data_IF_265726361906
#
_entry.id   IF_265726361906
#
_cell.length_a   1.000
_cell.length_b   1.000
_cell.length_c   1.000
_cell.angle_alpha   90.00
_cell.angle_beta   90.00
_cell.angle_gamma   90.00
#
_symmetry.space_group_name_H-M   'P 1'
#
loop_
_entity.id
_entity.type
_entity.pdbx_description
1 polymer ?
#
# COMPACT_ATOMS: atom_id res chain seq x y z
N UNK A 1 7.25 4.07 22.52
CA UNK A 1 6.46 3.15 22.50
C UNK A 1 6.67 2.58 21.17
N UNK A 2 5.93 1.41 21.39
CA UNK A 2 5.93 0.15 20.60
C UNK A 2 5.97 0.35 19.17
N UNK A 3 7.22 -0.65 18.25
CA UNK A 3 7.12 0.51 16.73
C UNK A 3 5.99 -0.70 16.20
N UNK A 4 5.54 0.31 15.60
CA UNK A 4 4.24 -0.61 14.49
C UNK A 4 5.07 -0.42 12.93
N UNK A 5 5.20 -1.33 12.15
CA UNK A 5 5.59 -1.58 10.58
C UNK A 5 3.92 -1.59 9.93
N UNK A 6 3.67 -0.79 9.28
CA UNK A 6 2.77 -1.09 7.84
C UNK A 6 3.60 -1.14 6.57
N UNK A 7 2.92 -2.46 6.02
CA UNK A 7 3.99 -2.46 4.86
C UNK A 7 3.01 -2.81 3.81
N UNK A 8 3.09 -2.19 2.73
CA UNK A 8 3.02 -2.03 0.88
C UNK A 8 3.04 -3.33 0.23
N UNK A 9 3.05 -3.95 -0.15
CA UNK A 9 3.27 -4.93 -1.08
C UNK A 9 2.64 -4.54 -2.68
N UNK A 10 3.75 -4.66 -3.40
CA UNK A 10 3.64 -4.31 -4.93
C UNK A 10 2.83 -5.73 -6.02
N UNK A 11 2.01 -5.43 -7.10
CA UNK A 11 0.99 -6.64 -7.37
C UNK A 11 1.90 -7.48 -7.88
N UNK A 12 3.29 -7.26 -8.49
CA UNK A 12 4.04 -8.21 -9.21
C UNK A 12 4.63 -9.22 -8.48
N UNK A 13 4.40 -9.36 -6.73
CA UNK A 13 4.88 -10.33 -6.56
C UNK A 13 3.88 -11.15 -5.87
N UNK A 14 2.82 -10.50 -6.08
CA UNK A 14 1.21 -11.24 -5.47
C UNK A 14 1.08 -12.04 -6.49
N UNK A 15 1.59 -11.98 -7.58
CA UNK A 15 1.09 -12.73 -8.90
C UNK A 15 1.72 -13.92 -9.00
N UNK A 16 3.47 -13.89 -8.31
CA UNK A 16 4.20 -14.57 -8.38
C UNK A 16 4.04 -15.88 -6.90
N UNK A 17 3.47 -16.67 -6.65
CA UNK A 17 3.28 -17.67 -5.65
C UNK A 17 4.38 -17.81 -5.37
N UNK A 18 5.35 -18.02 -5.97
CA UNK A 18 7.11 -18.56 -4.93
C UNK A 18 7.49 -17.17 -4.12
N UNK A 19 7.68 -16.45 -5.23
CA UNK A 19 8.09 -15.05 -4.37
C UNK A 19 7.28 -14.49 -3.44
N UNK A 20 5.55 -14.42 -3.22
CA UNK A 20 5.01 -14.22 -2.47
C UNK A 20 5.00 -15.27 -0.97
N UNK A 21 5.38 -16.45 -0.96
CA UNK A 21 5.78 -17.21 -0.21
C UNK A 21 6.91 -16.62 0.33
N UNK A 22 7.97 -16.40 -0.20
CA UNK A 22 9.20 -15.84 0.56
C UNK A 22 9.30 -14.50 0.88
N UNK A 23 8.54 -13.66 0.77
CA UNK A 23 7.96 -12.59 1.13
C UNK A 23 7.16 -12.30 2.42
N UNK A 24 6.16 -13.27 2.25
CA UNK A 24 5.32 -13.88 3.70
C UNK A 24 5.76 -14.36 4.91
N UNK A 25 6.93 -15.00 4.88
CA UNK A 25 8.20 -15.82 5.74
C UNK A 25 8.66 -14.45 6.29
N UNK A 26 9.46 -13.70 5.39
CA UNK A 26 10.19 -12.28 5.60
C UNK A 26 9.10 -11.40 6.81
N UNK A 27 8.23 -11.23 6.11
CA UNK A 27 6.79 -9.97 6.99
C UNK A 27 6.48 -11.04 8.36
N UNK A 28 6.29 -12.37 8.59
CA UNK A 28 5.82 -13.11 9.78
C UNK A 28 7.43 -12.60 10.64
N UNK A 29 8.30 -12.74 10.57
CA UNK A 29 9.86 -12.59 11.08
C UNK A 29 9.83 -10.96 11.44
N UNK A 30 9.07 -10.03 11.21
CA UNK A 30 9.33 -9.02 11.41
C UNK A 30 8.45 -8.44 13.15
N UNK A 31 9.55 -8.21 13.82
CA UNK A 31 9.18 -7.22 15.20
C UNK A 31 8.32 -6.71 15.60
N UNK A 32 6.99 -7.01 16.75
CA UNK A 32 5.96 -6.35 17.17
C UNK A 32 4.63 -6.05 15.70
N UNK A 33 3.71 -5.38 16.59
CA UNK A 33 2.41 -5.18 15.60
C UNK A 33 2.73 -5.01 13.99
N UNK A 34 2.25 -5.51 13.27
CA UNK A 34 2.69 -5.37 11.53
C UNK A 34 1.31 -5.42 10.82
N UNK A 35 1.16 -4.75 9.89
CA UNK A 35 0.30 -4.40 8.77
C UNK A 35 0.45 -4.40 7.60
N UNK A 36 -0.20 -5.61 6.51
CA UNK A 36 -0.04 -5.72 5.29
C UNK A 36 -1.07 -5.20 4.77
N UNK A 37 -0.49 -4.44 3.68
CA UNK A 37 -1.66 -3.64 2.49
C UNK A 37 -0.95 -4.29 1.19
N UNK A 38 -1.86 -4.55 0.56
CA UNK A 38 -2.00 -4.99 -1.11
C UNK A 38 -3.26 -4.33 -1.83
N UNK A 39 -2.48 -3.96 -3.11
CA UNK A 39 -3.67 -4.24 -4.29
C UNK A 39 -3.73 -5.08 -5.21
N UNK A 40 -3.64 -5.47 -6.33
CA UNK A 40 -3.58 -6.56 -7.33
C UNK A 40 -3.79 -6.62 -9.01
N UNK A 41 -3.40 -4.72 -9.06
CA UNK A 41 -3.43 -4.39 -10.52
C UNK A 41 -2.83 -5.41 -11.82
N UNK A 42 -2.03 -6.38 -11.60
CA UNK A 42 -1.86 -7.15 -12.55
C UNK A 42 -2.79 -8.21 -12.34
N UNK A 43 -3.31 -8.80 -12.03
CA UNK A 43 -4.48 -10.02 -11.69
C UNK A 43 -5.97 -9.50 -11.96
N UNK A 44 -6.21 -8.62 -11.61
CA UNK A 44 -7.20 -7.34 -11.84
C UNK A 44 -7.26 -7.45 -13.62
N UNK A 45 -6.20 -6.48 -14.14
CA UNK A 45 -6.34 -6.43 -15.59
C UNK A 45 -6.21 -7.89 -16.82
N UNK A 46 -5.86 -8.89 -15.78
CA UNK A 46 -5.62 -10.22 -16.73
C UNK A 46 -7.15 -10.64 -16.69
N UNK A 47 -7.97 -10.74 -15.29
CA UNK A 47 -9.24 -10.87 -15.41
C UNK A 47 -10.36 -9.85 -15.75
N UNK A 48 -10.10 -9.11 -15.85
CA UNK A 48 -10.51 -7.58 -17.16
C UNK A 48 -10.61 -8.22 -18.33
N UNK A 49 -9.48 -8.31 -18.97
CA UNK A 49 -9.47 -8.73 -20.08
C UNK A 49 -10.07 -10.34 -20.31
N UNK A 50 -10.09 -11.59 -19.87
CA UNK A 50 -11.01 -12.41 -19.57
C UNK A 50 -12.70 -12.34 -19.81
N UNK A 51 -12.63 -11.45 -19.18
CA UNK A 51 -14.33 -11.20 -19.00
C UNK A 51 -14.33 -10.17 -20.43
N UNK A 52 -13.79 -9.29 -21.23
CA UNK A 52 -13.99 -8.48 -22.20
C UNK A 52 -13.97 -6.92 -21.33
N UNK A 53 -13.65 -6.81 -20.23
CA UNK A 53 -14.23 -5.21 -19.81
C UNK A 53 -12.75 -4.16 -20.19
N UNK A 54 -12.77 -3.91 -20.78
CA UNK A 54 -11.88 -2.41 -21.07
C UNK A 54 -11.10 -1.50 -19.92
N UNK A 55 -9.73 -1.98 -19.94
CA UNK A 55 -9.37 -1.23 -18.95
C UNK A 55 -8.93 -0.05 -19.05
N UNK A 56 -9.56 1.05 -18.74
CA UNK A 56 -9.42 2.92 -18.81
C UNK A 56 -8.19 2.97 -17.92
N UNK A 57 -7.67 4.25 -18.40
CA UNK A 57 -6.11 5.06 -17.60
C UNK A 57 -6.28 5.92 -18.10
N UNK A 58 -5.68 7.11 -17.30
CA UNK A 58 -5.78 7.94 -17.56
C UNK A 58 -3.94 8.32 -16.73
N UNK A 59 -3.15 9.37 -17.21
CA UNK A 59 -1.88 9.60 -16.25
C UNK A 59 -1.41 8.29 -15.46
N UNK A 60 -2.05 7.79 -15.84
CA UNK A 60 -1.10 5.69 -14.97
C UNK A 60 -2.05 5.80 -14.13
N UNK A 61 -3.27 6.13 -14.00
CA UNK A 61 -4.35 5.80 -13.04
C UNK A 61 -5.84 5.08 -13.53
N UNK A 62 -5.85 3.71 -13.19
CA UNK A 62 -7.52 3.64 -13.78
C UNK A 62 -8.41 4.59 -13.40
N UNK A 63 -9.14 4.59 -14.43
CA UNK A 63 -10.66 5.09 -13.88
C UNK A 63 -11.03 3.79 -13.66
N UNK A 64 -11.98 3.74 -12.73
CA UNK A 64 -13.23 2.79 -12.38
C UNK A 64 -14.46 3.25 -12.94
N UNK A 65 -15.18 2.60 -13.50
CA UNK A 65 -16.71 2.47 -13.78
C UNK A 65 -17.13 1.16 -13.16
N UNK A 66 -18.19 1.28 -12.88
CA UNK A 66 -18.83 0.00 -11.99
C UNK A 66 -18.94 -1.49 -12.14
N UNK A 67 -18.81 -1.74 -13.62
CA UNK A 67 -18.18 -2.68 -13.73
C UNK A 67 -16.72 -3.37 -13.31
N UNK A 68 -15.76 -2.54 -13.60
CA UNK A 68 -14.29 -2.40 -12.83
C UNK A 68 -14.29 -2.61 -11.49
N UNK A 69 -15.19 -1.52 -10.60
CA UNK A 69 -15.43 -1.77 -9.54
C UNK A 69 -15.74 -3.15 -9.17
N UNK A 70 -16.66 -3.52 -9.70
CA UNK A 70 -17.50 -4.92 -8.95
C UNK A 70 -16.08 -6.08 -9.30
N UNK A 71 -14.90 -6.15 -10.48
CA UNK A 71 -14.09 -6.54 -10.43
C UNK A 71 -12.84 -6.50 -9.71
N UNK A 72 -12.65 -5.57 -9.55
CA UNK A 72 -11.51 -5.30 -9.05
C UNK A 72 -12.28 -5.63 -7.46
N UNK A 73 -12.98 -5.58 -7.19
CA UNK A 73 -13.87 -5.82 -5.51
C UNK A 73 -13.64 -7.40 -5.04
N UNK A 74 -13.70 -8.34 -6.19
CA UNK A 74 -13.92 -9.76 -5.95
C UNK A 74 -12.46 -10.22 -6.07
N UNK A 75 -11.43 -9.58 -7.06
CA UNK A 75 -10.22 -9.90 -6.68
C UNK A 75 -9.37 -9.51 -5.70
N UNK A 76 -9.68 -8.00 -5.33
CA UNK A 76 -9.21 -7.57 -4.52
C UNK A 76 -9.22 -8.10 -3.04
N UNK A 77 -10.87 -8.36 -2.36
CA UNK A 77 -11.23 -8.28 -1.15
C UNK A 77 -11.54 -10.32 -1.26
N UNK A 78 -11.78 -10.44 -2.15
CA UNK A 78 -12.02 -11.48 -2.27
C UNK A 78 -10.55 -12.79 -2.43
N UNK A 79 -10.62 -13.05 -3.84
CA UNK A 79 -9.19 -13.89 -4.19
C UNK A 79 -7.98 -13.62 -3.58
N UNK A 80 -6.99 -12.66 -4.21
CA UNK A 80 -5.93 -12.32 -3.32
C UNK A 80 -5.81 -11.92 -1.81
N UNK A 81 -6.70 -11.18 -1.38
CA UNK A 81 -6.74 -10.73 0.15
C UNK A 81 -6.98 -12.33 0.82
N UNK A 82 -7.50 -13.23 0.76
CA UNK A 82 -8.31 -14.47 1.25
C UNK A 82 -6.98 -15.58 1.04
N UNK A 83 -6.20 -15.10 0.04
CA UNK A 83 -5.06 -16.18 -0.58
C UNK A 83 -3.92 -15.79 0.53
N UNK A 84 -3.32 -14.86 0.21
CA UNK A 84 -2.48 -14.09 1.41
C UNK A 84 -2.90 -14.44 2.70
N UNK A 85 -4.09 -14.26 3.71
CA UNK A 85 -4.33 -14.17 4.67
C UNK A 85 -3.98 -16.08 4.89
N UNK A 86 -4.61 -16.91 3.76
CA UNK A 86 -4.67 -18.36 4.42
C UNK A 86 -3.10 -19.08 4.23
N UNK A 87 -2.00 -18.25 3.48
CA UNK A 87 -0.63 -18.31 3.45
C UNK A 87 -0.10 -17.80 5.12
N UNK A 88 -0.26 -16.51 5.88
CA UNK A 88 0.34 -16.32 6.58
C UNK A 88 -0.38 -17.19 7.48
N UNK A 89 -2.02 -17.63 7.92
CA UNK A 89 -1.94 -18.28 8.88
C UNK A 89 -1.46 -20.01 8.68
N UNK A 90 -0.95 -20.62 7.74
CA UNK A 90 -0.10 -22.07 7.29
C UNK A 90 0.95 -21.62 7.89
N UNK A 91 1.41 -20.38 7.87
CA UNK A 91 3.28 -20.04 8.78
C UNK A 91 2.87 -19.41 10.37
N UNK A 92 1.99 -19.54 10.47
CA UNK A 92 1.27 -18.92 12.44
C UNK A 92 1.34 -17.37 12.53
N UNK A 93 1.44 -17.31 11.58
CA UNK A 93 0.79 -15.47 11.46
C UNK A 93 -0.54 -15.31 11.76
N UNK A 94 -1.31 -15.24 12.78
CA UNK A 94 -2.39 -15.05 13.06
C UNK A 94 -3.06 -13.54 12.06
N UNK A 95 -3.93 -13.63 11.66
CA UNK A 95 -4.01 -12.51 10.14
C UNK A 95 -5.69 -12.45 10.04
N UNK A 96 -6.10 -11.30 9.64
CA UNK A 96 -7.33 -11.36 9.42
C UNK A 96 -7.37 -10.06 8.08
N UNK A 97 -8.35 -10.96 7.08
CA UNK A 97 -8.33 -9.97 5.74
C UNK A 97 -9.35 -8.79 5.87
N UNK A 98 -8.36 -7.93 5.65
CA UNK A 98 -9.83 -6.74 5.59
C UNK A 98 -9.70 -5.94 4.24
N UNK A 99 -11.02 -5.14 3.96
CA UNK A 99 -11.22 -3.60 3.27
C UNK A 99 -11.50 -2.84 3.92
N UNK A 100 -11.75 -1.73 3.62
CA UNK A 100 -12.11 -0.44 4.26
C UNK A 100 -13.34 -0.30 4.68
N UNK A 101 -14.09 -1.13 3.86
CA UNK A 101 -15.79 -1.29 4.48
C UNK A 101 -15.65 -2.15 5.80
N UNK A 102 -14.82 -3.10 5.78
CA UNK A 102 -15.41 -3.78 6.98
C UNK A 102 -15.22 -3.02 8.49
N UNK A 103 -15.81 -3.03 9.41
CA UNK A 103 -15.79 -1.92 10.69
C UNK A 103 -15.84 -0.87 10.33
N UNK A 104 -15.95 -0.39 9.70
CA UNK A 104 -15.56 0.90 9.03
C UNK A 104 -14.39 1.36 9.29
N UNK A 105 -13.69 0.45 9.28
CA UNK A 105 -12.44 0.61 9.44
C UNK A 105 -11.23 1.93 8.22
N UNK A 106 -11.72 1.76 6.84
CA UNK A 106 -11.22 2.75 6.60
C UNK A 106 -11.96 3.55 5.21
N UNK A 107 -12.74 4.33 5.99
CA UNK A 107 -13.58 5.01 5.09
C UNK A 107 -12.81 5.93 4.12
N UNK A 108 -14.26 6.51 2.95
CA UNK A 108 -13.13 7.63 1.93
C UNK A 108 -14.18 8.71 1.29
N UNK A 109 -14.02 9.48 0.82
CA UNK A 109 -14.80 10.00 -0.31
C UNK A 109 -14.52 10.12 -1.55
N UNK A 110 -15.90 9.74 -2.35
CA UNK A 110 -15.23 9.77 -3.67
C UNK A 110 -14.69 10.58 -4.21
N UNK A 111 -13.67 10.69 -5.37
CA UNK A 111 -12.52 11.92 -5.52
C UNK A 111 -13.52 12.55 -6.22
N UNK A 112 -13.40 13.83 -6.61
CA UNK A 112 -13.86 14.69 -7.38
C UNK A 112 -13.88 14.67 -8.55
N UNK A 113 -15.01 14.63 -9.36
CA UNK A 113 -14.98 14.32 -11.23
C UNK A 113 -14.74 15.56 -11.82
N UNK A 114 -13.83 16.42 -11.33
CA UNK A 114 -13.15 17.76 -11.61
C UNK A 114 -11.80 17.65 -10.99
N UNK A 115 -10.22 17.79 -12.00
CA UNK A 115 -10.72 17.90 -13.72
C UNK A 115 -11.22 16.78 -14.61
N UNK A 116 -10.94 15.42 -14.04
CA UNK A 116 -11.19 14.06 -14.43
C UNK A 116 -11.87 13.66 -13.75
N UNK A 117 -13.11 12.33 -14.21
CA UNK A 117 -13.73 12.01 -13.30
C UNK A 117 -13.23 10.24 -13.66
N UNK A 118 -12.45 9.92 -12.13
CA UNK A 118 -12.02 8.70 -12.18
C UNK A 118 -12.86 7.60 -11.90
N UNK A 119 -14.23 7.86 -12.05
CA UNK A 119 -15.37 6.99 -11.75
C UNK A 119 -15.69 6.71 -10.33
N UNK A 120 -15.25 5.18 -9.69
CA UNK A 120 -15.87 5.25 -7.99
C UNK A 120 -14.31 5.16 -7.58
N UNK A 121 -13.69 5.81 -7.61
CA UNK A 121 -12.33 6.28 -6.74
C UNK A 121 -12.32 6.69 -5.62
N UNK A 122 -11.82 6.05 -4.63
CA UNK A 122 -12.15 7.33 -3.29
C UNK A 122 -10.56 7.68 -2.65
N UNK A 123 -10.57 8.70 -1.83
CA UNK A 123 -9.86 9.35 -1.38
C UNK A 123 -9.72 9.08 0.46
N UNK A 124 -8.94 8.80 0.83
CA UNK A 124 -9.10 8.50 1.70
C UNK A 124 -8.40 9.72 3.16
N UNK A 125 -8.90 9.90 4.21
CA UNK A 125 -8.32 11.00 4.66
C UNK A 125 -8.49 10.10 6.48
N UNK A 126 -6.51 10.27 6.68
CA UNK A 126 -6.25 9.29 7.81
C UNK A 126 -6.80 9.87 9.11
N UNK A 127 -7.87 10.62 9.54
CA UNK A 127 -8.57 11.31 10.07
C UNK A 127 -9.82 10.46 10.44
N UNK A 128 -9.98 9.69 9.62
CA UNK A 128 -10.94 9.29 9.34
C UNK A 128 -11.17 8.27 9.91
N UNK A 129 -9.79 7.36 9.91
CA UNK A 129 -9.90 5.93 10.32
C UNK A 129 -10.00 5.54 11.04
N UNK A 130 -10.65 4.59 11.75
CA UNK A 130 -11.17 3.73 12.83
C UNK A 130 -10.00 3.15 13.27
N UNK A 131 -8.88 3.87 14.02
CA UNK A 131 -7.97 3.34 14.85
C UNK A 131 -8.46 2.39 16.36
N UNK A 132 -9.74 2.70 16.47
CA UNK A 132 -9.89 2.00 18.00
C UNK A 132 -10.18 0.88 17.90
N UNK A 133 -10.27 -0.10 16.23
CA UNK A 133 -10.85 -1.12 16.02
C UNK A 133 -9.29 -1.75 15.22
N UNK A 134 -8.30 -1.25 15.11
CA UNK A 134 -6.77 -1.45 14.29
C UNK A 134 -5.82 -2.23 15.78
N UNK A 135 -6.29 -0.94 16.88
CA UNK A 135 -5.46 -0.83 17.43
C UNK A 135 -6.06 -2.22 18.96
N UNK A 136 -7.25 -2.74 19.15
CA UNK A 136 -7.61 -3.88 19.77
C UNK A 136 -7.65 -4.79 18.56
N UNK A 137 -7.31 -4.98 17.51
CA UNK A 137 -6.87 -6.17 16.80
C UNK A 137 -5.08 -6.04 16.66
N UNK A 138 -4.28 -5.27 16.59
CA UNK A 138 -3.22 -5.29 16.95
C UNK A 138 -2.25 -5.52 18.37
N UNK A 139 -3.49 -4.94 19.31
CA UNK A 139 -3.67 -5.19 20.91
C UNK A 139 -3.50 -6.97 21.09
N UNK A 140 -4.22 -7.60 20.53
CA UNK A 140 -4.88 -8.95 20.44
C UNK A 140 -4.01 -10.18 19.84
N UNK A 141 -2.82 -9.56 18.94
CA UNK A 141 -1.73 -10.09 18.34
C UNK A 141 -2.14 -10.36 16.98
N UNK A 142 -3.40 -9.84 16.72
CA UNK A 142 -4.06 -10.22 15.03
C UNK A 142 -3.08 -8.93 13.89
N UNK A 143 -2.98 -9.89 13.17
CA UNK A 143 -2.10 -8.89 11.98
C UNK A 143 -3.26 -8.77 10.74
N UNK A 144 -3.55 -7.16 10.82
CA UNK A 144 -4.76 -7.09 9.93
C UNK A 144 -3.84 -6.70 8.08
N UNK A 145 -4.54 -7.65 7.57
CA UNK A 145 -4.08 -7.43 5.98
C UNK A 145 -5.36 -6.91 5.06
N UNK A 146 -4.87 -5.75 4.41
CA UNK A 146 -5.68 -4.94 3.83
C UNK A 146 -5.68 -5.06 2.36
N UNK A 147 -6.62 -4.75 1.84
CA UNK A 147 -7.02 -4.94 0.04
C UNK A 147 -7.54 -2.90 -0.08
N UNK A 148 -7.00 -3.11 -1.28
CA UNK A 148 -7.56 -1.25 -2.06
C UNK A 148 -8.43 -1.01 -2.06
N UNK A 149 -9.75 -1.75 -1.23
CA UNK A 149 -10.95 -1.23 -1.63
C UNK A 149 -11.18 -1.09 -0.02
N UNK A 150 -12.38 0.51 -0.44
CA UNK A 150 -12.65 1.00 0.88
C UNK A 150 -14.25 1.61 0.78
N UNK A 151 -15.17 2.30 1.13
CA UNK A 151 -16.54 2.79 1.45
C UNK A 151 -16.71 4.21 1.91
N UNK A 152 -17.96 4.74 1.16
CA UNK A 152 -18.08 5.84 1.81
C UNK A 152 -19.81 6.26 2.46
N UNK A 153 -19.32 5.45 3.35
CA UNK A 153 -20.73 5.57 4.73
C UNK A 153 -22.09 5.10 3.83
N UNK A 154 -22.47 5.46 2.67
CA UNK A 154 -23.22 5.65 2.12
C UNK A 154 -24.04 4.13 1.39
N UNK A 155 -23.29 2.61 1.47
CA UNK A 155 -23.31 1.68 1.02
C UNK A 155 -22.63 1.43 -0.06
N UNK A 156 -21.68 2.51 -0.69
CA UNK A 156 -21.08 2.54 -1.94
C UNK A 156 -19.69 2.03 -1.10
N UNK A 157 -18.77 1.13 -2.19
CA UNK A 157 -17.65 0.57 -2.33
C UNK A 157 -16.74 1.69 -3.45
N UNK A 158 -15.18 1.92 -3.01
CA UNK A 158 -14.61 2.49 -3.66
C UNK A 158 -13.42 1.85 -3.65
N UNK A 159 -12.77 1.93 -5.41
CA UNK A 159 -11.10 1.58 -4.96
C UNK A 159 -10.58 3.23 -4.64
N UNK A 160 -9.58 2.29 -3.84
CA UNK A 160 -8.51 3.26 -3.39
C UNK A 160 -6.94 2.47 -3.91
N UNK A 161 -5.99 3.85 -4.07
CA UNK A 161 -4.85 3.99 -3.96
C UNK A 161 -4.30 3.11 -3.00
N UNK A 162 -3.34 1.58 -3.18
CA UNK A 162 -3.08 1.23 -1.78
C UNK A 162 -1.66 2.21 -1.09
N UNK A 163 -0.84 2.43 -2.35
CA UNK A 163 0.73 3.20 -1.59
C UNK A 163 -0.59 4.64 -0.55
N UNK A 164 -1.40 5.14 -0.83
CA UNK A 164 -2.32 5.94 -0.18
C UNK A 164 -3.12 5.33 1.09
N UNK A 165 -3.58 4.17 0.90
CA UNK A 165 -4.46 3.41 1.57
C UNK A 165 -2.95 3.01 2.92
N UNK A 166 -2.57 2.55 2.72
CA UNK A 166 -1.01 1.88 3.54
C UNK A 166 -0.13 3.90 4.12
N UNK A 167 -0.28 4.72 3.86
CA UNK A 167 0.22 5.59 4.15
C UNK A 167 -1.05 6.07 5.14
N UNK A 168 -2.24 5.86 4.87
CA UNK A 168 -3.43 6.95 5.55
C UNK A 168 -3.38 5.75 6.96
N UNK A 169 -3.36 4.98 6.76
CA UNK A 169 -2.94 3.74 7.89
C UNK A 169 -2.11 4.17 8.70
N UNK A 170 -0.82 4.35 7.89
CA UNK A 170 0.76 4.99 9.11
C UNK A 170 0.46 6.33 9.62
N UNK A 171 -0.35 7.42 9.19
CA UNK A 171 -0.95 8.33 9.57
C UNK A 171 -1.24 8.07 10.67
N UNK A 172 -2.84 7.47 10.31
CA UNK A 172 -3.40 7.42 11.49
C UNK A 172 -3.40 6.78 12.81
N UNK A 173 -2.35 5.71 12.89
CA UNK A 173 -1.88 4.88 13.89
C UNK A 173 -0.76 5.48 14.32
N UNK A 174 0.49 6.62 13.80
CA UNK A 174 1.53 7.50 14.63
C UNK A 174 1.14 8.05 15.43
N UNK A 175 0.09 8.38 16.15
CA UNK A 175 -0.09 9.18 17.81
C UNK A 175 0.06 7.96 18.44
N UNK A 176 -0.30 6.95 18.27
CA UNK A 176 -0.32 5.69 18.99
C UNK A 176 1.13 4.88 19.19
N UNK A 177 2.20 4.36 17.63
CA UNK A 177 2.95 3.86 18.07
C UNK A 177 3.90 4.47 17.45
N UNK A 178 5.45 4.08 17.42
CA UNK A 178 6.34 4.69 16.42
C UNK A 178 6.14 3.87 15.11
N UNK A 179 5.65 4.61 14.08
CA UNK A 179 4.92 3.69 12.83
C UNK A 179 6.27 3.83 11.70
N UNK A 180 6.17 2.71 11.37
CA UNK A 180 7.32 2.74 10.13
C UNK A 180 6.71 2.54 8.68
N UNK A 181 6.45 2.67 8.25
CA UNK A 181 5.83 2.77 6.85
C UNK A 181 7.25 1.97 5.54
N UNK A 182 7.04 0.49 4.93
CA UNK A 182 7.43 0.35 3.72
C UNK A 182 6.58 0.08 2.72
N UNK A 183 7.32 0.83 1.84
CA UNK A 183 6.31 0.38 0.42
C UNK A 183 7.93 -0.60 -0.13
N UNK A 184 7.17 -1.85 -1.01
CA UNK A 184 7.40 -2.96 -1.56
C UNK A 184 7.45 -2.67 -2.99
N UNK A 185 8.45 -2.09 -4.21
CA UNK A 185 8.54 -2.28 -5.09
C UNK A 185 8.99 -2.77 -5.93
N UNK A 186 9.70 -2.86 -7.27
CA UNK A 186 9.52 -3.28 -8.54
C UNK A 186 11.53 -3.20 -8.48
N UNK A 187 12.17 -2.10 -7.88
CA UNK A 187 13.44 -1.55 -7.79
C UNK A 187 13.56 -2.00 -6.56
N UNK A 188 15.33 -1.94 -6.02
CA UNK A 188 15.68 -2.05 -4.82
C UNK A 188 15.93 -1.03 -3.83
N UNK A 189 15.43 0.08 -4.27
CA UNK A 189 15.49 1.51 -3.74
C UNK A 189 14.82 2.84 -4.33
N UNK A 190 15.27 3.83 -4.33
CA UNK A 190 15.34 5.38 -5.22
C UNK A 190 16.73 4.94 -6.03
N UNK A 191 16.97 4.81 -7.57
CA UNK A 191 18.20 4.56 -7.55
C UNK A 191 18.53 5.94 -8.13
N UNK A 192 20.24 6.45 -8.04
CA UNK A 192 20.68 7.84 -8.32
C UNK A 192 20.73 7.71 -10.18
N UNK A 193 21.16 6.45 -10.29
CA UNK A 193 21.19 5.93 -12.05
C UNK A 193 20.02 4.63 -12.13
N UNK A 194 19.35 5.16 -12.52
CA UNK A 194 18.30 4.26 -13.21
C UNK A 194 17.95 2.53 -14.11
N UNK A 195 19.91 2.67 -14.93
CA UNK A 195 20.66 1.85 -15.43
C UNK A 195 21.11 1.28 -14.36
N UNK A 196 21.81 1.44 -13.06
CA UNK A 196 22.70 0.96 -12.51
C UNK A 196 21.88 0.14 -10.95
N UNK A 197 21.26 -0.61 -11.09
CA UNK A 197 20.91 -1.36 -9.70
C UNK A 197 21.33 -0.99 -8.15
N UNK A 198 22.57 -1.02 -8.62
CA UNK A 198 23.70 -0.53 -7.37
C UNK A 198 23.75 0.85 -7.01
N UNK A 199 23.07 1.70 -7.87
CA UNK A 199 23.72 3.05 -7.33
C UNK A 199 21.85 3.74 -6.22
N UNK A 200 21.47 2.85 -5.64
CA UNK A 200 20.82 3.06 -4.37
C UNK A 200 21.10 3.97 -3.60
N UNK A 201 20.17 5.38 -3.14
CA UNK A 201 20.28 6.25 -2.83
C UNK A 201 19.83 6.07 -1.25
N UNK A 202 20.58 5.79 -0.10
CA UNK A 202 20.52 5.01 0.73
C UNK A 202 19.41 5.70 1.69
N UNK A 203 19.82 6.92 1.67
CA UNK A 203 19.04 8.27 2.64
C UNK A 203 18.59 9.33 1.93
N UNK A 204 17.16 9.76 1.69
CA UNK A 204 16.73 10.71 1.36
C UNK A 204 16.09 11.77 2.33
N UNK A 205 16.20 13.20 2.62
CA UNK A 205 15.95 14.04 3.49
C UNK A 205 14.83 15.00 2.89
N UNK A 206 14.21 15.37 3.50
CA UNK A 206 13.29 16.72 2.99
C UNK A 206 14.19 17.91 2.30
N UNK A 207 15.73 17.92 3.07
CA UNK A 207 16.40 18.98 2.77
C UNK A 207 17.20 18.44 1.03
N UNK A 208 17.03 17.49 1.04
CA UNK A 208 18.28 16.78 -0.36
C UNK A 208 17.13 16.48 -1.29
N UNK A 209 15.65 16.29 -0.92
CA UNK A 209 15.09 15.51 -2.06
C UNK A 209 14.47 17.11 -3.19
N UNK A 210 14.19 18.28 -2.90
CA UNK A 210 13.94 19.25 -3.70
C UNK A 210 15.16 19.43 -4.78
N UNK A 211 16.51 18.93 -4.48
CA UNK A 211 17.74 19.10 -5.11
C UNK A 211 17.67 17.75 -6.20
N UNK A 212 17.35 17.10 -5.77
CA UNK A 212 17.49 15.40 -6.30
C UNK A 212 15.85 15.59 -7.64
N UNK A 213 14.97 16.27 -7.04
CA UNK A 213 13.63 16.02 -7.99
C UNK A 213 14.28 17.00 -8.73
N UNK A 214 15.05 18.38 -8.51
CA UNK A 214 15.79 19.07 -9.41
C UNK A 214 16.75 18.66 -10.58
N UNK A 215 17.32 17.95 -10.09
CA UNK A 215 18.56 17.03 -10.94
C UNK A 215 18.09 16.11 -11.93
N UNK A 216 16.40 16.20 -12.05
CA UNK A 216 15.89 14.73 -12.55
C UNK A 216 16.09 13.26 -12.93
N UNK A 217 16.74 13.22 -11.59
CA UNK A 217 17.53 11.64 -11.03
C UNK A 217 16.26 11.08 -10.62
N UNK A 218 14.87 11.74 -9.86
CA UNK A 218 13.82 11.12 -10.22
C UNK A 218 12.71 11.03 -11.22
N UNK A 219 12.55 10.32 -12.31
CA UNK A 219 11.84 10.17 -13.42
C UNK A 219 10.34 10.19 -12.75
N UNK A 220 8.99 10.80 -13.64
CA UNK A 220 7.77 10.73 -13.31
C UNK A 220 6.96 9.78 -12.23
N UNK A 221 7.61 8.26 -12.37
CA UNK A 221 6.63 7.42 -11.07
C UNK A 221 7.25 7.46 -10.30
N UNK A 222 8.58 8.19 -9.81
CA UNK A 222 8.95 7.92 -8.78
C UNK A 222 8.20 9.22 -7.73
N UNK A 223 8.17 10.15 -8.54
CA UNK A 223 8.24 12.12 -7.79
C UNK A 223 6.96 11.48 -7.22
N UNK A 224 5.30 11.19 -7.57
CA UNK A 224 4.43 10.95 -6.89
C UNK A 224 4.57 9.91 -5.62
N UNK A 225 5.68 9.12 -5.40
CA UNK A 225 5.79 7.96 -4.33
C UNK A 225 6.67 8.97 -3.70
N UNK A 226 6.97 9.62 -3.55
CA UNK A 226 8.29 10.40 -2.58
C UNK A 226 7.29 11.37 -2.24
N UNK A 227 6.70 12.35 -2.81
CA UNK A 227 5.69 12.66 -2.26
C UNK A 227 4.48 11.99 -1.20
N UNK A 228 4.46 11.02 -1.50
CA UNK A 228 3.56 10.51 -0.75
C UNK A 228 4.15 9.88 0.35
N UNK A 229 5.43 9.76 0.10
CA UNK A 229 5.93 9.10 1.48
C UNK A 229 6.31 10.79 2.60
N UNK A 230 7.13 11.68 1.71
CA UNK A 230 7.07 13.13 2.74
C UNK A 230 5.86 13.38 3.65
N UNK A 231 4.77 13.32 2.42
CA UNK A 231 3.60 13.74 2.95
C UNK A 231 2.93 12.39 4.64
N UNK A 232 3.33 11.27 4.81
CA UNK A 232 3.31 10.59 5.48
C UNK A 232 4.32 11.43 7.17
N UNK A 233 5.35 11.41 6.48
CA UNK A 233 6.35 11.82 7.80
C UNK A 233 5.85 13.25 7.49
N UNK A 234 5.42 14.23 7.25
CA UNK A 234 5.29 15.79 7.85
C UNK A 234 3.65 15.26 8.21
N UNK A 235 3.20 14.17 8.24
CA UNK A 235 2.03 13.84 9.15
C UNK A 235 2.20 12.66 10.34
N UNK A 236 3.06 12.82 11.02
CA UNK A 236 3.64 12.07 12.07
C UNK A 236 4.66 10.75 11.57
N UNK A 237 4.28 10.04 10.22
CA UNK A 237 5.17 8.75 10.11
C UNK A 237 6.53 8.86 10.07
N UNK A 238 7.33 8.49 11.29
CA UNK A 238 8.51 8.30 11.84
C UNK A 238 9.77 7.71 10.68
N UNK A 239 9.52 6.88 10.09
CA UNK A 239 10.08 6.42 8.98
C UNK A 239 9.49 6.27 7.96
N UNK A 240 9.90 6.10 6.63
CA UNK A 240 9.49 5.55 5.42
C UNK A 240 10.80 4.89 4.84
N UNK A 241 10.58 3.86 3.72
CA UNK A 241 11.49 2.75 3.54
C UNK A 241 10.63 2.26 2.06
N UNK A 242 11.90 2.47 1.23
CA UNK A 242 11.72 2.60 -0.17
C UNK A 242 12.34 1.06 -0.67
N UNK A 243 11.68 -0.16 -0.85
CA UNK A 243 12.71 -1.01 -0.79
C UNK A 243 11.76 -2.00 -2.19
N UNK A 244 12.81 -2.89 -2.39
CA UNK A 244 12.34 -4.09 -3.16
C UNK A 244 11.96 -5.43 -2.32
N UNK A 245 10.54 -6.13 -2.56
CA UNK A 245 9.97 -6.83 -2.06
C UNK A 245 11.22 -8.37 -1.16
N UNK A 246 12.12 -8.88 -2.08
CA UNK A 246 12.98 -9.42 -1.24
C UNK A 246 14.25 -8.76 -0.15
N UNK A 247 13.94 -7.54 0.17
CA UNK A 247 14.94 -7.10 0.92
C UNK A 247 14.15 -6.48 2.35
N UNK A 248 12.73 -7.07 2.29
CA UNK A 248 12.27 -6.65 3.66
C UNK A 248 12.52 -6.60 4.84
N UNK A 249 13.34 -8.09 5.16
CA UNK A 249 14.28 -8.68 5.97
C UNK A 249 15.79 -8.25 6.17
N UNK A 250 16.13 -6.61 5.16
CA UNK A 250 17.34 -6.31 5.72
C UNK A 250 17.38 -5.05 5.37
N UNK A 251 18.83 -4.16 5.85
CA UNK A 251 18.97 -2.69 5.58
C UNK A 251 19.05 -2.14 4.04
N UNK A 252 18.93 -3.18 3.29
CA UNK A 252 19.11 -2.76 1.98
C UNK A 252 17.99 -1.84 1.11
N UNK A 253 18.16 -1.08 0.38
CA UNK A 253 16.39 0.50 0.15
C UNK A 253 17.14 1.43 0.66
N UNK A 254 16.28 2.35 0.18
CA UNK A 254 15.83 3.63 0.50
C UNK A 254 15.20 4.22 2.02
N UNK A 255 15.98 4.67 2.64
CA UNK A 255 15.26 5.84 3.95
C UNK A 255 14.66 6.80 3.44
N UNK A 256 13.41 7.63 4.10
CA UNK A 256 12.99 9.04 4.42
C UNK A 256 12.93 9.08 5.40
N UNK A 257 13.38 10.28 5.87
CA UNK A 257 13.27 10.97 6.94
C UNK A 257 13.05 12.71 6.87
#
# INVERSE_FOLDING_TARGET
MKTLTVIKIGGNIIDRPDELEVFLEKFEKIDGPKILVHGGGVLASEMADKLGIKTKMHQGRRITDLETLKLVSMVYAGWINKSIVAKLQKIGCNSIGLSGADADCVPAVRRSPVPVDFGYVGDVDPHQINTGFLLSMLGKGITPVFCAITHDRNGSILNTNADTMASSIAIALSRDYYTRLIYCFEKQGVLSNPDDEESIIPLITRVNYESIKASGVIRDGMIPKMDNAFFAIDNGVSEVFIKHASNLGNNKGTVLK
#
